data_IF_335552914746
#
_entry.id   IF_335552914746
#
_cell.length_a   1.000
_cell.length_b   1.000
_cell.length_c   1.000
_cell.angle_alpha   90.00
_cell.angle_beta   90.00
_cell.angle_gamma   90.00
#
_symmetry.space_group_name_H-M   'P 1'
#
loop_
_entity.id
_entity.type
_entity.pdbx_description
1 polymer ?
#
# COMPACT_ATOMS: atom_id res chain seq x y z
N UNK A 1 -15.27 -5.36 -9.31
CA UNK A 1 -15.29 -5.21 -10.52
C UNK A 1 -14.30 -6.15 -11.11
N UNK A 2 -14.69 -6.56 -12.42
CA UNK A 2 -13.59 -7.37 -13.01
C UNK A 2 -12.18 -6.77 -13.45
N UNK A 3 -10.96 -7.05 -13.00
CA UNK A 3 -10.00 -6.27 -13.38
C UNK A 3 -9.09 -7.80 -13.78
N UNK A 4 -8.35 -7.89 -14.67
CA UNK A 4 -7.08 -8.48 -15.07
C UNK A 4 -6.08 -7.91 -14.77
N UNK A 5 -4.97 -8.86 -14.25
CA UNK A 5 -3.55 -9.55 -14.00
C UNK A 5 -3.05 -9.27 -14.92
N UNK A 6 -2.12 -8.12 -15.04
CA UNK A 6 -1.14 -8.53 -16.12
C UNK A 6 -0.02 -9.70 -15.87
N UNK A 7 0.32 -10.07 -15.05
CA UNK A 7 1.04 -11.01 -14.86
C UNK A 7 0.89 -12.03 -14.64
N UNK A 8 -0.18 -12.43 -13.84
CA UNK A 8 -0.77 -13.89 -13.65
C UNK A 8 -1.88 -13.83 -15.06
N UNK A 9 -1.80 -13.14 -16.01
CA UNK A 9 -3.37 -13.63 -17.10
C UNK A 9 -4.42 -13.77 -16.29
N UNK A 10 -4.82 -13.45 -15.22
CA UNK A 10 -6.17 -14.01 -14.46
C UNK A 10 -6.97 -13.10 -14.71
N UNK A 11 -8.35 -13.24 -14.01
CA UNK A 11 -9.35 -11.93 -13.78
C UNK A 11 -9.86 -12.12 -12.64
N UNK A 12 -9.76 -11.16 -11.84
CA UNK A 12 -10.20 -11.69 -10.32
C UNK A 12 -11.70 -10.22 -10.46
N UNK A 13 -12.37 -10.32 -9.62
CA UNK A 13 -13.05 -9.38 -9.32
C UNK A 13 -12.60 -8.43 -7.81
N UNK A 14 -12.23 -7.64 -8.19
CA UNK A 14 -11.24 -6.52 -7.74
C UNK A 14 -11.78 -5.17 -7.29
N UNK A 15 -12.03 -4.96 -5.72
CA UNK A 15 -12.75 -3.50 -5.52
C UNK A 15 -11.47 -3.06 -4.31
N UNK A 16 -11.23 -1.64 -4.43
CA UNK A 16 -10.11 -0.73 -3.56
C UNK A 16 -11.61 0.42 -2.94
N UNK A 17 -11.34 -0.05 -1.96
CA UNK A 17 -12.09 0.80 -1.40
C UNK A 17 -10.83 1.57 -0.14
N UNK A 18 -10.31 3.45 -0.62
CA UNK A 18 -9.58 4.48 0.32
C UNK A 18 -10.71 4.45 1.40
N UNK A 19 -9.79 4.23 2.79
CA UNK A 19 -9.98 5.11 4.22
C UNK A 19 -9.03 6.48 4.23
N UNK A 20 -8.22 6.80 3.95
CA UNK A 20 -7.96 8.40 3.89
C UNK A 20 -6.40 8.15 4.57
N UNK A 21 -5.60 9.13 4.29
CA UNK A 21 -4.57 9.30 4.81
C UNK A 21 -4.27 9.10 6.17
N UNK A 22 -3.13 8.62 6.48
CA UNK A 22 -2.88 7.67 7.95
C UNK A 22 -1.45 8.49 8.45
N UNK A 23 -1.08 8.51 9.53
CA UNK A 23 0.35 8.53 10.46
C UNK A 23 0.17 7.69 11.28
N UNK A 24 1.23 6.53 11.09
CA UNK A 24 1.67 5.39 12.67
C UNK A 24 2.44 6.23 13.09
N UNK A 25 3.00 5.15 14.54
CA UNK A 25 3.77 5.71 15.83
C UNK A 25 5.05 5.95 15.16
N UNK A 26 5.17 4.76 14.01
CA UNK A 26 6.80 5.40 13.07
C UNK A 26 7.25 6.30 12.01
N UNK A 27 5.73 7.05 12.63
CA UNK A 27 6.03 8.69 11.57
C UNK A 27 5.92 8.47 10.16
N UNK A 28 5.24 7.41 10.24
CA UNK A 28 4.88 6.81 7.81
C UNK A 28 3.76 7.21 7.96
N UNK A 29 3.62 8.32 6.97
CA UNK A 29 2.43 8.57 5.92
C UNK A 29 2.25 7.54 5.45
N UNK A 30 0.85 7.51 5.13
CA UNK A 30 0.58 6.43 4.21
C UNK A 30 -1.19 6.76 4.02
N UNK A 31 -1.69 6.12 2.53
CA UNK A 31 -2.55 6.07 2.60
C UNK A 31 -3.57 4.55 2.94
N UNK A 32 -4.32 3.98 4.00
CA UNK A 32 -4.79 3.12 4.18
C UNK A 32 -6.19 2.57 2.81
N UNK A 33 -6.23 1.51 2.74
CA UNK A 33 -7.15 0.75 1.91
C UNK A 33 -7.72 -0.42 2.23
N UNK A 34 -9.32 -0.93 2.26
CA UNK A 34 -9.26 -2.27 2.22
C UNK A 34 -9.56 -2.43 0.68
N UNK A 35 -9.09 -4.13 0.43
CA UNK A 35 -9.24 -4.32 -0.90
C UNK A 35 -9.45 -5.57 -0.92
N UNK A 36 -10.91 -5.80 -1.64
CA UNK A 36 -11.24 -6.88 -1.97
C UNK A 36 -11.07 -8.16 -3.30
N UNK A 37 -10.36 -9.09 -3.00
CA UNK A 37 -10.08 -10.10 -4.21
C UNK A 37 -10.97 -11.29 -3.88
N UNK A 38 -12.07 -11.23 -5.05
CA UNK A 38 -12.42 -12.92 -5.01
C UNK A 38 -13.39 -12.62 -3.71
N UNK A 39 -14.07 -11.99 -3.03
CA UNK A 39 -14.96 -12.24 -2.18
C UNK A 39 -13.97 -11.87 -0.68
N UNK A 40 -12.42 -11.85 -0.89
CA UNK A 40 -11.77 -11.53 0.43
C UNK A 40 -11.13 -10.53 0.61
N UNK A 41 -11.35 -9.68 1.88
CA UNK A 41 -10.74 -9.08 2.05
C UNK A 41 -9.56 -8.98 2.89
N UNK A 42 -8.56 -7.83 2.52
CA UNK A 42 -7.39 -7.33 2.86
C UNK A 42 -7.25 -5.73 3.70
N UNK A 43 -6.40 -5.81 4.21
CA UNK A 43 -5.54 -4.18 4.36
C UNK A 43 -4.49 -3.91 3.66
N UNK A 44 -4.60 -3.19 3.07
CA UNK A 44 -3.51 -2.59 1.83
C UNK A 44 -3.05 -1.01 2.27
N UNK A 45 -1.73 -1.20 2.26
CA UNK A 45 -1.09 0.36 2.44
C UNK A 45 -0.23 0.84 1.43
N UNK A 46 -0.60 2.30 1.12
CA UNK A 46 0.54 2.83 0.35
C UNK A 46 1.36 4.18 0.63
N UNK A 47 2.55 3.85 0.48
CA UNK A 47 3.67 5.57 0.77
C UNK A 47 2.45 6.47 0.02
N UNK A 48 3.14 7.86 0.76
CA UNK A 48 2.30 9.36 0.30
C UNK A 48 3.06 9.42 -1.36
N UNK A 49 4.17 8.68 -1.55
CA UNK A 49 4.91 8.88 -2.67
C UNK A 49 4.01 8.30 -3.78
N UNK A 50 3.14 7.48 -4.02
CA UNK A 50 2.14 7.14 -4.80
C UNK A 50 0.84 7.79 -5.57
N UNK A 51 0.83 9.25 -4.64
CA UNK A 51 -0.10 10.59 -4.46
C UNK A 51 0.20 10.93 -5.64
N UNK A 52 -0.81 11.72 -6.34
CA UNK A 52 -0.32 12.68 -7.36
C UNK A 52 -0.68 13.85 -6.98
N UNK A 53 -0.38 15.58 -7.12
CA UNK A 53 -0.93 16.35 -7.73
C UNK A 53 -2.62 16.15 -7.81
N UNK A 54 -3.22 17.13 -6.83
CA UNK A 54 -4.84 17.31 -8.00
C UNK A 54 -4.92 17.26 -8.66
N UNK A 55 -6.16 17.43 -10.12
CA UNK A 55 -6.23 17.59 -11.29
C UNK A 55 -7.43 19.08 -10.61
N UNK A 56 -6.53 20.23 -10.37
CA UNK A 56 -7.64 21.47 -10.42
C UNK A 56 -8.04 21.95 -11.71
N UNK A 57 -9.55 21.62 -11.92
CA UNK A 57 -10.20 22.20 -13.12
C UNK A 57 -9.82 23.57 -13.16
N UNK A 58 -9.42 23.61 -14.20
CA UNK A 58 -8.96 25.54 -14.50
C UNK A 58 -10.64 25.93 -14.07
N UNK A 59 -10.37 27.61 -13.37
CA UNK A 59 -11.38 27.89 -13.49
C UNK A 59 -11.19 29.24 -13.79
N UNK A 60 -11.56 30.37 -14.72
CA UNK A 60 -11.44 31.42 -14.65
C UNK A 60 -10.98 32.85 -13.48
N UNK A 61 -9.66 32.79 -13.47
CA UNK A 61 -9.22 33.32 -11.92
C UNK A 61 -8.13 33.16 -11.23
N UNK A 62 -7.89 31.62 -11.51
CA UNK A 62 -7.34 30.93 -11.15
C UNK A 62 -4.97 30.91 -11.61
N UNK A 63 -4.91 31.82 -11.36
CA UNK A 63 -3.57 32.47 -11.58
C UNK A 63 -2.71 31.89 -10.98
N UNK A 64 -2.99 31.24 -10.29
CA UNK A 64 -1.63 30.72 -9.47
C UNK A 64 -1.71 28.62 -9.61
N UNK A 65 -2.18 28.18 -10.25
CA UNK A 65 -2.48 26.57 -10.59
C UNK A 65 -0.79 26.07 -10.87
N UNK A 66 0.32 26.92 -10.75
CA UNK A 66 1.62 26.78 -10.48
C UNK A 66 2.09 26.46 -9.27
N UNK A 67 2.04 27.33 -8.69
CA UNK A 67 2.40 27.63 -7.31
C UNK A 67 1.45 26.32 -6.72
N UNK A 68 0.54 25.93 -6.73
CA UNK A 68 -0.60 25.14 -6.55
C UNK A 68 0.62 23.33 -6.30
N UNK A 69 0.58 23.28 -7.93
CA UNK A 69 1.22 22.27 -8.20
C UNK A 69 2.96 21.56 -7.59
N UNK A 70 3.61 23.15 -7.39
CA UNK A 70 4.74 23.04 -7.25
C UNK A 70 4.54 22.76 -5.29
N UNK A 71 3.96 23.36 -4.82
CA UNK A 71 3.85 23.32 -3.49
C UNK A 71 3.04 21.25 -2.99
N UNK A 72 2.30 21.57 -3.79
CA UNK A 72 2.20 19.50 -3.92
C UNK A 72 2.80 18.90 -3.93
N UNK A 73 3.64 19.22 -4.97
CA UNK A 73 5.05 18.58 -5.24
C UNK A 73 6.36 18.63 -4.10
N UNK A 74 6.61 19.89 -3.27
CA UNK A 74 7.31 19.90 -2.31
C UNK A 74 7.02 18.61 -1.13
N UNK A 75 5.63 18.56 -0.54
CA UNK A 75 5.30 17.40 0.49
C UNK A 75 5.26 16.03 -0.13
N UNK A 76 5.34 15.74 -1.27
CA UNK A 76 5.57 14.80 -2.26
C UNK A 76 6.66 14.12 -1.87
N UNK A 77 7.99 15.33 -2.09
CA UNK A 77 8.89 14.80 -1.97
C UNK A 77 10.09 14.77 -0.40
N UNK A 78 8.53 14.77 0.19
CA UNK A 78 8.91 14.97 2.13
C UNK A 78 10.10 15.38 2.31
N UNK A 79 9.95 16.65 1.79
CA UNK A 79 11.21 17.94 2.07
C UNK A 79 10.68 18.90 3.29
N UNK A 80 10.59 18.56 4.35
CA UNK A 80 9.95 18.77 5.58
C UNK A 80 10.58 18.35 6.93
N UNK A 81 10.34 18.53 8.02
CA UNK A 81 10.44 18.40 9.59
C UNK A 81 9.63 16.69 9.66
N UNK A 82 10.20 15.93 10.21
CA UNK A 82 9.77 14.66 10.26
C UNK A 82 9.62 14.55 12.06
N UNK A 83 8.44 15.21 12.21
CA UNK A 83 8.39 15.43 13.46
C UNK A 83 6.66 15.35 13.54
N UNK A 84 5.76 14.60 14.93
CA UNK A 84 4.58 14.05 14.49
C UNK A 84 3.94 15.93 13.88
N UNK A 85 3.99 16.70 15.11
CA UNK A 85 3.36 18.25 14.16
C UNK A 85 3.17 18.37 13.46
N UNK A 86 4.68 18.50 12.72
CA UNK A 86 4.93 18.53 11.35
C UNK A 86 4.31 18.09 10.66
N UNK A 87 4.35 16.52 10.44
CA UNK A 87 3.52 15.60 9.88
C UNK A 87 2.02 15.57 9.60
N UNK A 88 1.38 15.77 10.92
CA UNK A 88 -0.43 15.89 11.18
C UNK A 88 -0.40 17.28 10.03
N UNK A 89 0.09 18.11 9.79
CA UNK A 89 -0.06 19.20 9.21
C UNK A 89 0.39 19.03 7.72
N UNK A 90 1.25 18.52 7.55
CA UNK A 90 1.20 17.97 5.91
C UNK A 90 0.07 16.86 5.74
N UNK A 91 0.06 16.35 6.45
CA UNK A 91 -1.23 15.31 6.16
C UNK A 91 -2.29 15.84 5.95
N UNK A 92 -2.98 17.08 6.43
CA UNK A 92 -3.80 17.48 6.41
C UNK A 92 -3.76 18.49 4.75
N UNK A 93 -2.36 19.00 4.43
CA UNK A 93 -2.55 19.59 3.07
C UNK A 93 -2.24 18.77 1.82
N UNK A 94 -1.75 17.46 2.21
CA UNK A 94 -1.53 16.63 1.21
C UNK A 94 -2.84 16.37 1.01
N UNK A 95 -4.10 15.73 1.90
CA UNK A 95 -5.21 15.16 1.50
C UNK A 95 -6.08 16.38 0.78
N UNK A 96 -5.93 17.87 0.93
CA UNK A 96 -6.34 18.97 0.50
C UNK A 96 -6.00 18.96 -1.57
N UNK A 97 -4.69 18.95 -1.26
CA UNK A 97 -3.43 19.65 -2.18
C UNK A 97 -3.80 17.74 -3.33
N UNK A 98 -3.42 16.85 -3.16
CA UNK A 98 -3.17 15.49 -3.76
C UNK A 98 -4.46 14.50 -3.86
N UNK A 99 -4.29 13.53 -4.76
CA UNK A 99 -5.24 12.29 -5.05
C UNK A 99 -3.97 11.32 -4.86
N UNK A 100 -5.18 10.45 -4.73
CA UNK A 100 -4.55 9.21 -4.67
C UNK A 100 -4.56 8.42 -6.71
N UNK A 101 -3.71 7.65 -6.82
CA UNK A 101 -4.31 7.26 -7.91
C UNK A 101 -4.80 5.93 -7.47
N UNK A 102 -5.65 5.11 -8.83
CA UNK A 102 -6.41 3.96 -8.88
C UNK A 102 -4.80 2.61 -8.04
N UNK A 103 -5.47 2.03 -7.30
CA UNK A 103 -4.28 0.84 -6.88
C UNK A 103 -4.36 -0.46 -8.50
N UNK A 104 -2.91 -0.42 -8.41
CA UNK A 104 -2.89 -1.69 -9.72
C UNK A 104 -3.02 -2.74 -9.20
N UNK A 105 -3.99 -3.98 -9.66
CA UNK A 105 -4.34 -5.21 -8.96
C UNK A 105 -2.88 -5.95 -8.74
N UNK A 106 -1.79 -5.96 -9.65
CA UNK A 106 -0.43 -6.87 -9.38
C UNK A 106 0.19 -6.47 -8.42
N UNK A 107 0.09 -4.80 -7.88
CA UNK A 107 0.95 -4.16 -6.93
C UNK A 107 0.51 -5.11 -5.67
N UNK A 108 -1.14 -5.31 -5.37
CA UNK A 108 -1.72 -6.09 -4.53
C UNK A 108 -1.45 -7.17 -4.45
N UNK A 109 -1.10 -7.95 -5.44
CA UNK A 109 -1.37 -9.49 -5.17
C UNK A 109 0.16 -9.95 -5.26
N UNK A 110 1.08 -9.15 -6.24
CA UNK A 110 2.80 -9.14 -5.38
C UNK A 110 2.92 -8.83 -4.03
N UNK A 111 2.38 -8.16 -3.47
CA UNK A 111 2.30 -7.82 -2.18
C UNK A 111 1.81 -8.96 -1.30
N UNK A 112 0.18 -9.52 -1.72
CA UNK A 112 0.01 -10.89 -0.71
C UNK A 112 0.56 -11.77 -1.43
N UNK A 113 1.15 -12.32 -2.32
CA UNK A 113 1.84 -13.42 -2.90
C UNK A 113 2.80 -13.33 -1.55
N UNK A 114 4.02 -12.27 -2.05
CA UNK A 114 5.24 -12.02 -0.72
C UNK A 114 4.77 -11.94 0.36
N UNK A 115 3.48 -12.07 1.60
CA UNK A 115 2.65 -12.10 2.56
C UNK A 115 2.48 -13.73 2.70
N UNK A 116 1.79 -14.06 1.63
CA UNK A 116 1.69 -15.50 2.03
C UNK A 116 3.29 -16.83 2.10
N UNK A 117 4.27 -16.28 1.11
CA UNK A 117 5.33 -17.19 1.20
C UNK A 117 5.77 -16.81 2.49
N UNK A 118 5.76 -15.52 3.03
CA UNK A 118 6.79 -15.49 4.49
C UNK A 118 5.56 -16.20 5.82
N UNK A 119 4.20 -16.05 5.40
CA UNK A 119 3.64 -17.14 6.41
C UNK A 119 3.80 -18.39 6.46
N UNK A 120 4.49 -18.90 5.44
CA UNK A 120 4.57 -20.70 5.15
C UNK A 120 5.68 -21.28 5.92
N UNK A 121 6.86 -20.01 5.84
CA UNK A 121 7.95 -20.47 6.63
C UNK A 121 7.75 -20.68 8.54
N UNK A 122 8.69 -21.67 9.12
CA UNK A 122 8.93 -21.49 10.67
C UNK A 122 8.92 -19.86 10.99
N UNK A 123 8.60 -19.44 12.33
CA UNK A 123 8.56 -18.37 12.94
C UNK A 123 10.21 -17.65 12.69
N UNK A 124 10.77 -18.83 13.49
CA UNK A 124 12.22 -18.41 12.98
C UNK A 124 13.47 -18.37 11.86
N UNK A 125 12.54 -18.97 10.78
CA UNK A 125 13.42 -18.69 9.07
C UNK A 125 12.91 -17.47 9.02
N UNK A 126 11.27 -17.06 9.28
CA UNK A 126 11.04 -15.59 9.12
C UNK A 126 11.65 -14.63 10.17
N UNK A 127 11.90 -14.74 10.78
CA UNK A 127 12.95 -14.11 11.72
C UNK A 127 14.40 -13.93 10.84
N UNK A 128 15.25 -15.01 10.98
CA UNK A 128 16.65 -14.92 10.38
C UNK A 128 16.13 -14.04 9.11
N UNK A 129 15.34 -14.41 7.79
CA UNK A 129 14.94 -13.99 6.68
C UNK A 129 15.17 -12.80 6.76
N UNK A 130 13.92 -11.66 7.28
CA UNK A 130 13.80 -10.29 7.92
C UNK A 130 14.71 -9.71 8.85
N UNK A 131 14.95 -10.27 9.31
CA UNK A 131 16.41 -9.74 9.97
C UNK A 131 15.35 -9.59 11.61
N UNK A 132 14.37 -9.89 12.00
CA UNK A 132 13.92 -9.91 13.41
C UNK A 132 14.30 -10.96 14.13
N UNK A 133 14.67 -10.50 15.58
CA UNK A 133 14.75 -10.96 16.68
C UNK A 133 13.65 -12.31 17.09
N UNK A 134 13.83 -13.44 17.10
CA UNK A 134 13.11 -14.53 17.53
C UNK A 134 11.95 -14.30 18.66
N UNK A 135 12.39 -13.33 19.59
CA UNK A 135 11.76 -12.68 20.98
C UNK A 135 11.31 -11.98 20.61
N UNK A 136 10.90 -11.11 19.73
CA UNK A 136 10.10 -9.89 18.86
C UNK A 136 8.66 -10.15 19.12
N UNK A 137 8.04 -10.02 19.93
CA UNK A 137 6.20 -10.08 19.72
C UNK A 137 5.79 -9.01 18.52
N UNK A 138 6.09 -7.75 18.35
CA UNK A 138 6.35 -7.33 17.19
C UNK A 138 6.46 -8.10 15.32
N UNK A 139 7.74 -8.29 15.42
CA UNK A 139 7.57 -9.81 14.31
C UNK A 139 6.97 -10.68 14.48
N UNK A 140 6.41 -11.43 15.63
CA UNK A 140 5.21 -12.13 15.69
C UNK A 140 4.14 -12.07 15.31
N UNK A 141 3.49 -10.70 15.32
CA UNK A 141 1.87 -10.14 15.11
C UNK A 141 2.56 -9.59 13.39
N UNK A 142 3.09 -9.97 13.03
CA UNK A 142 3.85 -9.51 11.29
C UNK A 142 3.54 -11.07 10.55
N UNK A 143 4.47 -11.87 11.75
CA UNK A 143 4.43 -13.46 10.67
C UNK A 143 2.86 -13.64 11.04
N UNK A 144 1.81 -13.60 11.82
CA UNK A 144 0.43 -13.70 12.55
C UNK A 144 -0.08 -13.57 10.97
N UNK A 145 -0.10 -11.87 10.51
CA UNK A 145 -0.28 -11.45 9.82
C UNK A 145 -0.27 -11.92 8.40
N UNK A 146 1.21 -12.25 8.22
CA UNK A 146 0.81 -13.16 6.88
C UNK A 146 0.60 -14.35 6.79
N UNK A 147 0.55 -14.97 7.83
CA UNK A 147 -0.47 -16.34 7.68
C UNK A 147 -1.02 -16.34 7.49
N UNK A 148 -2.16 -15.06 8.05
CA UNK A 148 -3.50 -15.14 7.93
C UNK A 148 -3.86 -14.87 6.51
N UNK A 149 -3.29 -13.88 5.84
CA UNK A 149 -3.20 -13.55 4.38
C UNK A 149 -3.07 -14.81 3.25
N UNK A 150 -2.00 -15.77 3.71
CA UNK A 150 -1.76 -16.73 3.55
C UNK A 150 -3.21 -17.77 2.98
N UNK A 151 -4.00 -17.76 4.19
CA UNK A 151 -5.21 -18.55 4.43
C UNK A 151 -5.98 -18.12 3.12
N UNK A 152 -6.17 -16.98 2.91
CA UNK A 152 -7.39 -16.19 2.41
C UNK A 152 -6.78 -16.03 0.93
N UNK A 153 -5.93 -15.92 0.88
CA UNK A 153 -5.16 -16.10 -0.89
C UNK A 153 -4.82 -17.52 -1.35
N UNK A 154 -4.87 -17.95 -0.70
CA UNK A 154 -5.17 -20.00 -0.77
C UNK A 154 -6.23 -20.16 -1.35
N UNK A 155 -7.35 -19.33 -1.13
CA UNK A 155 -8.96 -19.66 -1.76
C UNK A 155 -9.01 -19.49 -2.85
N UNK A 156 -7.84 -18.45 -3.95
CA UNK A 156 -8.18 -17.98 -5.05
C UNK A 156 -6.82 -17.83 -5.73
N UNK A 157 -6.05 -18.19 -5.44
CA UNK A 157 -4.62 -18.27 -6.18
C UNK A 157 -3.85 -19.84 -5.47
N UNK A 158 -2.89 -20.27 -6.51
CA UNK A 158 -1.92 -20.89 -6.55
C UNK A 158 -0.97 -20.12 -6.06
N UNK A 159 -0.28 -19.91 -5.09
CA UNK A 159 0.54 -19.11 -4.27
C UNK A 159 2.52 -19.45 -5.14
N UNK A 160 2.47 -20.99 -5.21
CA UNK A 160 3.77 -21.03 -5.37
C UNK A 160 3.66 -21.31 -7.39
N UNK A 161 2.79 -20.97 -7.99
CA UNK A 161 2.98 -20.06 -9.41
C UNK A 161 2.71 -18.99 -9.70
N UNK A 162 2.15 -18.05 -8.32
CA UNK A 162 1.78 -16.88 -8.44
C UNK A 162 3.53 -16.20 -8.25
N UNK A 163 4.52 -17.02 -6.88
CA UNK A 163 5.64 -16.30 -6.21
C UNK A 163 6.44 -16.66 -8.26
N UNK A 164 6.54 -17.54 -8.64
CA UNK A 164 7.20 -17.85 -9.83
C UNK A 164 7.06 -16.44 -10.68
N UNK A 165 5.63 -16.31 -11.65
CA UNK A 165 4.90 -15.41 -12.01
C UNK A 165 5.66 -13.57 -11.70
N UNK A 166 5.75 -13.61 -10.32
CA UNK A 166 6.00 -12.61 -10.03
C UNK A 166 7.48 -12.10 -9.43
N UNK A 167 8.02 -13.07 -10.15
CA UNK A 167 9.95 -12.92 -9.64
C UNK A 167 10.55 -12.05 -10.55
N UNK A 168 10.32 -11.55 -11.60
CA UNK A 168 10.70 -10.58 -12.26
C UNK A 168 10.26 -9.18 -12.26
N UNK A 169 9.21 -8.90 -10.97
CA UNK A 169 8.30 -7.67 -10.90
C UNK A 169 9.22 -6.46 -9.72
#
# INVERSE_FOLDING_TARGET
MKTTSEILKQEFDFKANHLGLRLDDNLWQHDKWIVTINGQDFEYSTGIGHRQPAKVKWQRGMENYRGFKDEATYYLNGRFKQDKESLEVVNSKLEAMTQVKPLNIDNVLYSLVMDAQAGQEMFEDFCDNFGYDSDSRKAFDIYQACQKNAVKVRQFLNIEEASEAFQDY
#
